data_IF_208382061890
#
_entry.id   IF_208382061890
#
_cell.length_a   1.000
_cell.length_b   1.000
_cell.length_c   1.000
_cell.angle_alpha   90.00
_cell.angle_beta   90.00
_cell.angle_gamma   90.00
#
_symmetry.space_group_name_H-M   'P 1'
#
loop_
_entity.id
_entity.type
_entity.pdbx_description
1 polymer ?
#
# COMPACT_ATOMS: atom_id res chain seq x y z
N UNK A 1 -69.03 -15.34 -27.14
CA UNK A 1 -69.39 -13.71 -27.23
C UNK A 1 -69.51 -13.77 -25.80
N UNK A 2 -68.49 -12.76 -25.25
CA UNK A 2 -68.11 -11.55 -24.11
C UNK A 2 -66.93 -11.18 -24.24
N UNK A 3 -66.93 -10.32 -25.06
CA UNK A 3 -66.16 -8.80 -24.79
C UNK A 3 -64.90 -8.85 -23.18
N UNK A 4 -64.16 -8.25 -23.75
CA UNK A 4 -62.56 -7.50 -22.95
C UNK A 4 -63.04 -6.48 -22.48
N UNK A 5 -63.04 -6.31 -21.61
CA UNK A 5 -62.55 -4.68 -20.38
C UNK A 5 -61.40 -5.31 -19.19
N UNK A 6 -60.66 -5.31 -18.83
CA UNK A 6 -59.82 -4.22 -18.82
C UNK A 6 -59.86 -3.17 -17.61
N UNK A 7 -59.56 -3.44 -16.86
CA UNK A 7 -58.73 -2.27 -15.80
C UNK A 7 -58.08 -2.78 -14.49
N UNK A 8 -56.82 -2.67 -14.43
CA UNK A 8 -56.29 -2.93 -12.78
C UNK A 8 -54.59 -3.10 -12.58
N UNK A 9 -54.15 -1.51 -13.17
CA UNK A 9 -53.31 -1.14 -13.03
C UNK A 9 -52.43 -1.46 -11.74
N UNK A 10 -51.72 -3.00 -11.60
CA UNK A 10 -50.47 -2.82 -10.95
C UNK A 10 -49.53 -2.40 -11.37
N UNK A 11 -49.10 -1.16 -10.43
CA UNK A 11 -47.61 -0.39 -10.85
C UNK A 11 -46.55 -1.94 -10.79
N UNK A 12 -46.04 -1.88 -11.37
CA UNK A 12 -44.45 -2.79 -11.44
C UNK A 12 -43.36 -1.75 -11.56
N UNK A 13 -42.30 -2.24 -10.61
CA UNK A 13 -41.20 -1.68 -10.50
C UNK A 13 -40.00 -1.17 -11.28
N UNK A 14 -39.92 -0.03 -11.15
CA UNK A 14 -38.41 0.60 -12.15
C UNK A 14 -37.54 -0.27 -12.70
N UNK A 15 -37.69 -0.28 -13.68
CA UNK A 15 -36.43 -1.34 -14.52
C UNK A 15 -35.31 -0.82 -13.96
N UNK A 16 -34.11 -2.03 -13.93
CA UNK A 16 -32.75 -1.46 -13.62
C UNK A 16 -32.04 -0.57 -14.97
N UNK A 17 -32.69 -0.57 -16.01
CA UNK A 17 -32.04 -0.03 -17.36
C UNK A 17 -32.29 1.08 -17.13
N UNK A 18 -33.00 2.33 -16.19
CA UNK A 18 -33.42 3.41 -16.49
C UNK A 18 -32.53 4.05 -15.69
N UNK A 19 -31.66 3.15 -14.95
CA UNK A 19 -30.92 3.79 -14.31
C UNK A 19 -29.58 3.52 -14.53
N UNK A 20 -29.26 2.86 -15.01
CA UNK A 20 -27.85 2.98 -15.60
C UNK A 20 -27.49 4.08 -16.88
N UNK A 21 -28.33 4.84 -17.58
CA UNK A 21 -28.26 5.78 -17.87
C UNK A 21 -28.09 7.04 -17.40
N UNK A 22 -28.46 7.31 -15.95
CA UNK A 22 -28.41 8.43 -14.99
C UNK A 22 -26.83 8.54 -14.25
N UNK A 23 -26.05 7.20 -14.39
CA UNK A 23 -24.83 7.24 -13.52
C UNK A 23 -23.81 7.86 -15.17
N UNK A 24 -23.61 7.65 -16.10
CA UNK A 24 -22.53 7.72 -17.02
C UNK A 24 -22.37 9.54 -17.18
N UNK A 25 -23.61 10.55 -16.67
CA UNK A 25 -23.52 11.70 -16.53
C UNK A 25 -22.66 12.60 -15.42
N UNK A 26 -22.61 11.83 -14.37
CA UNK A 26 -22.10 12.75 -12.91
C UNK A 26 -20.60 12.51 -12.72
N UNK A 27 -19.95 11.92 -13.66
CA UNK A 27 -17.99 11.34 -13.20
C UNK A 27 -17.66 12.17 -13.84
N UNK A 28 -17.80 14.16 -13.72
CA UNK A 28 -16.59 15.37 -14.48
C UNK A 28 -15.95 15.44 -13.26
N UNK A 29 -14.57 15.20 -13.39
CA UNK A 29 -13.25 15.70 -12.58
C UNK A 29 -12.73 14.98 -11.32
N UNK A 30 -12.48 13.62 -11.83
CA UNK A 30 -11.28 13.17 -11.76
C UNK A 30 -10.23 13.35 -12.36
N UNK A 31 -9.15 13.50 -12.09
CA UNK A 31 -8.00 14.00 -12.16
C UNK A 31 -7.03 12.47 -12.70
N UNK A 32 -6.91 11.64 -13.40
CA UNK A 32 -6.91 10.76 -13.62
C UNK A 32 -4.63 10.67 -14.00
N UNK A 33 -4.56 9.39 -12.56
CA UNK A 33 -3.16 9.17 -12.78
C UNK A 33 -3.85 7.55 -12.80
N UNK A 34 -3.87 7.58 -14.09
CA UNK A 34 -4.21 6.14 -14.51
C UNK A 34 -3.22 4.91 -14.27
N UNK A 35 -2.84 4.79 -13.05
CA UNK A 35 -3.59 3.00 -12.40
C UNK A 35 -3.20 2.65 -11.54
N UNK A 36 -3.85 2.37 -10.76
CA UNK A 36 -3.74 2.44 -9.54
C UNK A 36 -2.94 1.50 -8.76
N UNK A 37 -1.92 2.08 -7.99
CA UNK A 37 -0.73 2.14 -7.26
C UNK A 37 -0.95 1.00 -6.29
N UNK A 38 -2.26 1.21 -5.56
CA UNK A 38 -3.12 0.37 -4.84
C UNK A 38 -3.99 -0.24 -5.31
N UNK A 39 -4.62 -1.55 -5.18
CA UNK A 39 -6.21 -1.92 -5.61
C UNK A 39 -6.20 -1.88 -4.18
N UNK A 40 -7.54 -1.51 -4.16
CA UNK A 40 -8.68 -2.02 -3.40
C UNK A 40 -9.27 -3.55 -2.93
N UNK A 41 -8.80 -4.48 -1.55
CA UNK A 41 -8.91 -5.64 -2.01
C UNK A 41 -10.44 -6.11 -1.10
N UNK A 42 -11.42 -6.51 -1.79
CA UNK A 42 -12.54 -6.72 -1.09
C UNK A 42 -12.37 -8.14 -0.31
N UNK A 43 -11.49 -8.02 1.27
CA UNK A 43 -11.60 -9.21 2.00
C UNK A 43 -12.31 -9.08 2.99
N UNK A 44 -12.82 -10.53 2.94
CA UNK A 44 -13.98 -10.62 3.74
C UNK A 44 -13.52 -10.37 5.12
N UNK A 45 -12.21 -10.55 5.73
CA UNK A 45 -12.24 -10.00 7.25
C UNK A 45 -10.96 -9.88 7.31
N UNK A 46 -10.79 -7.96 7.40
CA UNK A 46 -9.30 -7.63 8.09
C UNK A 46 -8.83 -7.87 9.00
N UNK A 47 -7.15 -8.26 8.76
CA UNK A 47 -6.43 -8.34 9.96
C UNK A 47 -5.71 -7.44 10.90
N UNK A 48 -5.70 -6.93 11.96
CA UNK A 48 -4.60 -5.82 12.66
C UNK A 48 -5.20 -4.57 11.94
N UNK A 49 -5.65 -3.49 12.45
CA UNK A 49 -5.77 -2.24 12.82
C UNK A 49 -4.19 -1.72 13.82
N UNK A 50 -3.20 -1.54 12.51
CA UNK A 50 -1.99 -1.01 13.18
C UNK A 50 -2.42 0.33 14.51
N UNK A 51 -3.03 1.05 14.24
CA UNK A 51 -3.38 1.81 15.31
C UNK A 51 -3.82 1.71 16.73
N UNK A 52 -4.72 -0.01 16.88
CA UNK A 52 -5.01 -0.52 17.58
C UNK A 52 -4.00 -1.44 18.21
N UNK A 53 -3.00 -1.71 17.67
CA UNK A 53 -1.71 -2.33 18.41
C UNK A 53 -0.30 -2.50 17.34
N UNK A 54 0.02 -1.28 17.74
CA UNK A 54 1.69 -0.74 16.71
C UNK A 54 2.52 -1.77 17.45
N UNK A 55 3.17 -3.28 17.28
CA UNK A 55 3.94 -3.77 17.33
C UNK A 55 4.36 -5.10 16.56
N UNK A 56 5.32 -5.34 16.13
CA UNK A 56 5.76 -6.17 15.38
C UNK A 56 4.88 -7.75 15.10
N UNK A 57 3.93 -8.18 15.87
CA UNK A 57 3.16 -9.22 15.85
C UNK A 57 1.95 -8.55 14.74
N UNK A 58 1.62 -7.56 15.33
CA UNK A 58 0.70 -6.64 14.76
C UNK A 58 1.07 -6.31 13.32
N UNK A 59 1.86 -6.00 12.60
CA UNK A 59 2.38 -6.36 11.57
C UNK A 59 2.44 -7.41 10.55
N UNK A 60 3.14 -8.38 11.41
CA UNK A 60 3.54 -9.63 11.07
C UNK A 60 1.79 -10.28 10.54
N UNK A 61 0.69 -9.91 11.07
CA UNK A 61 -0.67 -10.42 10.82
C UNK A 61 -1.02 -10.03 9.59
N UNK A 62 -0.84 -8.87 8.81
CA UNK A 62 -1.14 -8.61 7.39
C UNK A 62 0.00 -8.29 6.76
N UNK A 63 1.55 -8.38 7.09
CA UNK A 63 2.44 -7.72 5.93
C UNK A 63 2.09 -8.63 4.72
N UNK A 64 2.16 -10.17 4.54
CA UNK A 64 1.79 -10.68 3.79
C UNK A 64 0.71 -10.48 2.58
N UNK A 65 -0.51 -9.73 3.19
CA UNK A 65 -1.50 -9.38 2.30
C UNK A 65 -1.19 -7.96 1.51
N UNK A 66 -0.33 -7.42 1.78
CA UNK A 66 0.46 -6.27 0.42
C UNK A 66 0.98 -6.57 -0.46
N UNK A 67 1.85 -7.95 -0.63
CA UNK A 67 2.00 -8.64 -1.93
C UNK A 67 1.72 -9.92 -1.94
N UNK A 68 0.30 -10.19 -2.46
CA UNK A 68 -0.41 -11.52 -1.95
C UNK A 68 0.43 -12.11 -3.67
N UNK A 69 0.55 -11.77 -4.74
CA UNK A 69 0.86 -12.20 -5.61
C UNK A 69 2.79 -12.13 -5.86
N UNK A 70 3.32 -11.97 -4.80
CA UNK A 70 5.28 -12.20 -4.93
C UNK A 70 5.66 -13.91 -4.47
N UNK A 71 6.26 -13.97 -5.50
CA UNK A 71 6.79 -15.16 -5.87
C UNK A 71 8.53 -15.54 -6.04
N UNK A 72 9.32 -15.35 -5.12
CA UNK A 72 10.83 -15.32 -5.47
C UNK A 72 11.23 -16.07 -6.29
N UNK A 73 10.43 -17.02 -6.58
CA UNK A 73 10.78 -18.25 -8.06
C UNK A 73 10.53 -17.71 -9.48
N UNK A 74 9.06 -16.84 -9.26
CA UNK A 74 8.82 -16.32 -10.40
C UNK A 74 9.44 -15.03 -10.87
N UNK A 75 10.65 -15.12 -11.50
CA UNK A 75 11.45 -14.12 -11.66
C UNK A 75 11.14 -13.29 -13.19
N UNK A 76 10.42 -13.16 -13.62
CA UNK A 76 9.30 -12.55 -14.42
C UNK A 76 8.50 -11.59 -14.08
N UNK A 77 8.31 -11.84 -12.49
CA UNK A 77 6.24 -11.70 -12.27
C UNK A 77 6.92 -9.76 -11.98
N UNK A 78 5.97 -9.07 -12.22
CA UNK A 78 6.16 -8.05 -11.91
C UNK A 78 6.17 -7.53 -10.59
N UNK A 79 5.17 -8.35 -9.47
CA UNK A 79 5.30 -7.97 -7.91
C UNK A 79 6.67 -8.56 -7.21
N UNK A 80 7.53 -9.16 -8.14
CA UNK A 80 8.91 -9.03 -7.46
C UNK A 80 9.84 -7.65 -7.91
N UNK A 81 9.13 -6.61 -8.40
CA UNK A 81 9.90 -5.61 -8.88
C UNK A 81 8.84 -4.52 -8.74
N UNK A 82 8.09 -4.31 -7.82
CA UNK A 82 6.60 -3.36 -7.46
C UNK A 82 6.99 -2.59 -6.28
N UNK A 83 8.85 -2.98 -5.28
CA UNK A 83 8.79 -2.31 -4.29
C UNK A 83 8.72 -1.03 -3.29
N UNK A 84 8.44 -0.38 -4.44
CA UNK A 84 8.04 1.44 -4.55
C UNK A 84 6.16 1.05 -3.82
N UNK A 85 5.47 -0.16 -4.61
CA UNK A 85 4.16 0.16 -4.60
C UNK A 85 4.11 -0.70 -2.85
N UNK A 86 4.86 -1.32 -3.02
CA UNK A 86 4.39 -2.11 -1.92
C UNK A 86 4.76 -1.21 -0.31
N UNK A 87 6.26 -0.48 -0.34
CA UNK A 87 6.43 0.38 0.26
C UNK A 87 5.23 2.31 0.74
N UNK A 88 5.05 2.33 -0.37
CA UNK A 88 3.95 2.95 -0.44
C UNK A 88 2.59 2.26 0.48
N UNK A 89 2.46 1.07 0.30
CA UNK A 89 0.96 0.52 0.47
C UNK A 89 1.08 0.37 2.26
N UNK A 90 2.05 -0.34 2.69
CA UNK A 90 2.44 -0.39 3.76
C UNK A 90 2.55 1.06 5.07
N UNK A 91 2.99 2.07 4.02
CA UNK A 91 3.37 3.19 5.21
C UNK A 91 1.22 3.76 5.07
N UNK A 92 0.80 3.40 4.29
CA UNK A 92 -0.73 3.96 4.16
C UNK A 92 -0.99 2.53 5.42
N UNK A 93 -0.98 1.63 5.37
CA UNK A 93 -1.73 0.92 6.25
C UNK A 93 -0.98 1.15 7.98
N UNK A 94 0.49 1.58 7.56
CA UNK A 94 0.98 2.10 9.11
C UNK A 94 0.02 3.75 9.76
N UNK A 95 -0.70 4.32 8.74
CA UNK A 95 -1.18 5.14 8.93
C UNK A 95 -2.54 5.04 8.78
N UNK A 96 -3.12 3.45 9.18
CA UNK A 96 -4.38 2.91 9.29
C UNK A 96 -5.69 3.09 8.49
N UNK A 97 -4.81 3.12 7.10
CA UNK A 97 -5.70 2.63 5.62
C UNK A 97 -5.45 1.68 5.33
N UNK A 98 -6.28 0.89 6.55
CA UNK A 98 -6.29 -0.74 6.05
C UNK A 98 -7.17 -1.77 5.07
N UNK A 99 -6.91 -1.03 3.82
CA UNK A 99 -7.85 -1.54 2.63
C UNK A 99 -7.12 -1.53 0.94
N UNK A 100 -5.37 -1.92 1.36
CA UNK A 100 -4.73 -1.83 0.02
C UNK A 100 -3.99 -2.81 0.25
N UNK A 101 -3.81 -3.77 -0.95
CA UNK A 101 -3.01 -4.39 -1.80
C UNK A 101 -1.47 -3.36 -2.63
N UNK A 102 -0.84 -3.94 -2.80
CA UNK A 102 0.53 -3.27 -4.06
C UNK A 102 -0.09 -3.83 -5.63
N UNK A 103 -0.36 -3.08 -6.11
CA UNK A 103 -0.09 -3.29 -7.67
C UNK A 103 0.92 -3.82 -8.15
N UNK A 104 1.30 -4.20 -9.28
CA UNK A 104 2.23 -4.72 -10.38
C UNK A 104 3.09 -2.93 -10.54
N UNK A 105 2.40 -1.92 -10.21
CA UNK A 105 2.93 -1.26 -11.07
C UNK A 105 4.03 -0.53 -9.90
N UNK A 106 5.03 -0.08 -10.18
CA UNK A 106 6.19 0.38 -9.18
C UNK A 106 5.96 1.53 -9.51
N UNK A 107 6.23 2.01 -7.86
CA UNK A 107 7.03 3.84 -7.84
C UNK A 107 8.61 3.91 -7.97
N UNK A 108 9.28 4.12 -9.10
CA UNK A 108 10.16 3.58 -9.37
C UNK A 108 11.34 4.92 -8.61
N UNK A 109 10.69 6.03 -8.58
CA UNK A 109 11.77 6.99 -8.28
C UNK A 109 11.43 7.78 -6.81
N UNK A 110 12.05 8.75 -6.60
CA UNK A 110 11.94 9.83 -5.21
C UNK A 110 11.29 10.62 -5.68
N UNK A 111 10.82 11.05 -6.72
CA UNK A 111 10.21 12.17 -7.26
C UNK A 111 8.28 11.82 -7.16
N UNK A 112 8.32 10.83 -7.76
CA UNK A 112 7.22 9.96 -7.17
C UNK A 112 6.74 9.15 -6.19
N UNK A 113 7.50 8.90 -5.10
CA UNK A 113 7.18 8.63 -4.18
C UNK A 113 7.26 10.08 -2.79
N UNK A 114 7.70 10.93 -3.17
CA UNK A 114 7.74 12.03 -2.73
C UNK A 114 6.38 13.03 -2.91
N UNK A 115 5.70 12.93 -4.09
CA UNK A 115 4.32 13.21 -4.29
C UNK A 115 3.51 12.27 -3.95
N UNK A 116 3.16 11.31 -3.83
CA UNK A 116 2.28 10.38 -3.02
C UNK A 116 2.71 10.64 -1.91
N UNK A 117 3.91 10.69 -1.05
CA UNK A 117 4.03 10.59 0.30
C UNK A 117 3.55 12.02 0.99
N UNK A 118 3.80 13.11 0.15
CA UNK A 118 3.89 14.49 0.45
C UNK A 118 4.71 14.83 1.50
N UNK A 119 5.52 14.03 1.15
CA UNK A 119 7.46 13.96 2.56
C UNK A 119 8.40 14.27 1.04
N UNK A 120 9.88 14.74 1.58
CA UNK A 120 10.62 14.69 1.20
C UNK A 120 11.72 13.49 1.43
N UNK A 121 12.22 12.93 0.47
CA UNK A 121 13.30 11.52 0.82
C UNK A 121 14.78 12.31 0.71
N UNK A 122 15.18 12.06 2.27
CA UNK A 122 16.68 12.57 2.54
C UNK A 122 17.70 11.74 2.85
N UNK A 123 18.88 12.15 2.18
CA UNK A 123 19.86 10.63 2.54
C UNK A 123 20.39 10.80 3.69
N UNK A 124 20.50 9.80 4.28
CA UNK A 124 20.32 9.69 6.08
C UNK A 124 21.10 8.07 6.32
N UNK A 125 22.56 8.09 7.36
CA UNK A 125 22.79 6.73 8.00
C UNK A 125 21.73 5.86 8.34
N UNK A 126 21.75 4.57 8.57
CA UNK A 126 21.19 3.93 9.48
C UNK A 126 20.77 3.85 10.78
N UNK A 127 21.75 4.23 11.39
CA UNK A 127 21.48 4.61 12.28
C UNK A 127 21.08 5.94 12.63
N UNK A 128 21.65 7.27 12.29
CA UNK A 128 20.67 8.30 12.13
C UNK A 128 18.73 8.08 12.23
N UNK A 129 18.45 7.09 11.17
CA UNK A 129 17.33 6.80 10.48
C UNK A 129 16.59 6.08 11.96
N UNK A 130 17.32 5.07 12.56
CA UNK A 130 16.68 4.42 13.66
C UNK A 130 16.88 5.43 14.95
N UNK A 131 17.79 6.14 15.48
CA UNK A 131 18.02 7.57 16.27
C UNK A 131 16.79 8.38 16.35
N UNK A 132 16.50 9.00 15.08
CA UNK A 132 15.19 9.74 14.90
C UNK A 132 13.77 8.68 14.86
N UNK A 133 13.86 7.37 14.73
CA UNK A 133 12.53 6.68 14.89
C UNK A 133 12.43 5.98 16.39
N UNK A 134 13.55 6.34 16.98
CA UNK A 134 13.63 6.05 18.23
C UNK A 134 13.28 7.01 19.34
N UNK A 135 13.56 8.13 18.49
CA UNK A 135 13.18 9.49 19.45
C UNK A 135 11.89 9.77 19.41
N UNK A 136 11.07 9.13 18.10
CA UNK A 136 9.57 9.60 17.86
C UNK A 136 8.72 8.65 18.70
N UNK A 137 9.38 7.88 19.63
CA UNK A 137 8.48 6.78 20.06
C UNK A 137 8.36 5.65 19.47
N UNK A 138 7.01 5.22 20.09
CA UNK A 138 6.42 3.51 19.27
C UNK A 138 5.38 4.20 18.29
N UNK A 139 5.17 3.30 17.43
CA UNK A 139 4.63 3.72 16.30
C UNK A 139 4.87 4.57 15.47
N UNK A 140 6.37 4.93 15.38
CA UNK A 140 6.73 5.97 14.40
C UNK A 140 7.43 5.62 12.81
N UNK A 141 7.48 5.80 12.04
CA UNK A 141 7.67 4.82 11.29
C UNK A 141 7.88 5.89 9.90
N UNK A 142 8.50 5.24 8.96
CA UNK A 142 9.08 6.30 7.47
C UNK A 142 8.81 5.02 6.55
N UNK A 143 9.01 5.55 5.20
CA UNK A 143 9.61 4.59 3.97
C UNK A 143 10.93 5.42 3.80
N UNK A 144 11.70 3.68 3.56
CA UNK A 144 13.06 4.04 3.37
C UNK A 144 13.32 3.79 1.84
N UNK A 145 14.38 4.37 1.29
CA UNK A 145 14.71 4.14 0.04
C UNK A 145 16.52 3.25 0.43
N UNK A 146 17.47 2.14 -0.50
CA UNK A 146 18.29 2.20 -0.34
C UNK A 146 18.52 2.21 -2.17
N UNK A 147 20.16 2.19 -2.13
CA UNK A 147 20.89 2.21 -3.55
C UNK A 147 21.63 1.49 -3.35
N UNK A 148 22.35 0.18 -3.97
CA UNK A 148 23.33 -0.38 -4.17
C UNK A 148 24.48 -0.16 -5.51
N UNK A 149 26.20 -0.66 -4.61
CA UNK A 149 27.03 -0.16 -5.43
C UNK A 149 26.47 -0.94 -7.06
N UNK A 150 25.94 -2.19 -7.26
CA UNK A 150 25.71 -2.58 -7.97
C UNK A 150 24.04 -3.33 -8.20
N UNK A 151 23.40 -2.99 -8.93
CA UNK A 151 21.99 -3.75 -9.49
C UNK A 151 21.14 -2.88 -8.70
N UNK A 152 19.33 -3.01 -9.02
CA UNK A 152 18.80 -2.27 -8.44
C UNK A 152 18.43 -1.60 -7.11
N UNK A 153 17.75 -0.53 -6.66
CA UNK A 153 17.75 -0.35 -5.49
C UNK A 153 16.46 -1.01 -4.65
N UNK A 154 16.18 -0.29 -3.42
CA UNK A 154 14.95 -0.81 -2.83
C UNK A 154 14.59 -0.36 -2.18
N UNK A 155 13.06 -0.07 -2.06
CA UNK A 155 11.94 0.63 -1.38
C UNK A 155 11.11 -0.17 -0.22
N UNK A 156 11.25 -0.17 1.49
CA UNK A 156 10.68 -0.12 2.12
C UNK A 156 10.42 0.39 3.33
N UNK A 157 9.77 -0.30 4.43
CA UNK A 157 9.17 0.91 5.64
C UNK A 157 10.36 0.16 6.87
N UNK A 158 10.63 1.45 7.60
CA UNK A 158 11.36 1.61 9.38
C UNK A 158 10.05 1.57 9.94
N UNK A 159 9.82 0.74 11.17
CA UNK A 159 9.43 1.43 12.35
C UNK A 159 9.88 1.50 13.46
N UNK A 160 9.56 2.24 14.64
CA UNK A 160 9.91 1.42 16.05
C UNK A 160 8.14 1.47 16.36
N UNK A 161 8.74 -0.05 16.79
CA UNK A 161 7.78 -0.87 17.59
C UNK A 161 8.29 -1.75 18.48
N UNK A 162 7.06 -1.98 19.58
CA UNK A 162 7.92 -2.60 20.65
C UNK A 162 9.19 -2.06 21.43
N UNK A 163 9.22 -0.94 21.38
CA UNK A 163 10.52 -0.30 21.60
C UNK A 163 12.07 -0.91 20.94
N UNK A 164 11.57 -0.94 19.83
CA UNK A 164 13.18 -1.29 18.75
C UNK A 164 12.38 -0.64 17.34
N UNK A 165 13.52 -0.57 16.59
CA UNK A 165 13.44 -0.40 14.93
C UNK A 165 13.23 -1.66 14.64
N UNK A 166 12.54 -2.03 13.71
CA UNK A 166 12.34 -3.16 12.66
C UNK A 166 12.29 -2.22 11.15
N UNK A 167 12.92 -3.14 10.58
CA UNK A 167 12.49 -3.03 9.03
C UNK A 167 11.48 -4.10 8.40
N UNK A 168 10.22 -3.65 7.65
CA UNK A 168 9.11 -3.98 7.26
C UNK A 168 9.32 -3.82 5.74
N UNK A 169 9.51 -5.12 4.87
CA UNK A 169 9.45 -5.34 3.23
C UNK A 169 7.92 -5.83 3.12
N UNK A 170 7.58 -4.98 2.36
CA UNK A 170 6.25 -5.50 2.40
C UNK A 170 6.12 -6.19 0.61
N UNK A 171 7.29 -6.41 0.14
CA UNK A 171 7.30 -6.73 -1.44
C UNK A 171 7.71 -8.32 -0.78
N UNK A 172 8.18 -8.87 0.17
CA UNK A 172 8.17 -10.45 0.35
C UNK A 172 7.46 -10.76 1.26
N UNK A 173 6.56 -9.63 2.41
CA UNK A 173 6.11 -9.79 3.53
C UNK A 173 6.83 -10.13 4.73
N UNK A 174 7.97 -9.69 4.94
CA UNK A 174 8.94 -10.09 5.72
C UNK A 174 8.95 -8.57 6.91
N UNK A 175 8.99 -9.06 8.03
CA UNK A 175 9.74 -7.91 9.22
C UNK A 175 10.94 -8.34 9.93
N UNK A 176 12.16 -7.53 9.59
CA UNK A 176 13.57 -7.98 9.91
C UNK A 176 14.56 -7.35 10.88
N UNK A 177 15.44 -7.24 11.25
CA UNK A 177 15.71 -6.36 12.57
C UNK A 177 16.51 -4.91 11.68
N UNK A 178 16.76 -4.63 12.46
CA UNK A 178 17.16 -3.09 11.61
C UNK A 178 19.04 -3.12 11.94
N UNK A 179 19.49 -2.54 11.30
CA UNK A 179 19.02 -2.47 9.52
C UNK A 179 19.24 -3.84 8.83
N UNK A 180 18.46 -4.17 7.78
CA UNK A 180 18.39 -5.26 7.24
C UNK A 180 19.50 -5.27 6.05
N UNK A 181 20.18 -6.49 6.13
CA UNK A 181 20.95 -7.03 5.11
C UNK A 181 20.93 -7.21 3.38
N UNK A 182 20.69 -5.62 2.59
CA UNK A 182 20.35 -5.76 1.39
C UNK A 182 21.78 -5.57 0.74
N UNK A 183 22.57 -6.37 0.78
CA UNK A 183 23.93 -6.73 0.15
C UNK A 183 24.61 -5.16 0.25
N UNK A 184 25.40 -4.87 -0.84
CA UNK A 184 26.47 -3.74 -1.26
C UNK A 184 25.70 -2.40 -1.22
N UNK A 185 24.59 -2.42 0.05
CA UNK A 185 24.41 -0.92 0.16
C UNK A 185 25.35 0.32 -0.09
N UNK A 186 24.92 1.73 -0.68
CA UNK A 186 26.01 2.47 -0.82
C UNK A 186 25.39 4.09 -0.28
N UNK A 187 23.73 4.21 -0.05
CA UNK A 187 23.23 4.95 -0.06
C UNK A 187 21.79 4.49 1.08
N UNK A 188 21.41 5.06 1.75
CA UNK A 188 20.16 4.93 2.57
C UNK A 188 19.19 6.06 2.57
N UNK A 189 17.96 6.15 2.44
CA UNK A 189 17.67 7.42 2.56
C UNK A 189 16.06 7.36 3.63
N UNK A 190 15.61 8.26 4.00
CA UNK A 190 14.64 8.64 4.46
C UNK A 190 13.21 9.37 4.56
N UNK A 191 11.95 9.36 4.17
CA UNK A 191 11.01 10.06 4.21
C UNK A 191 10.82 10.77 5.29
N UNK A 192 10.82 11.97 5.09
CA UNK A 192 10.89 13.04 6.07
C UNK A 192 9.50 14.34 6.00
#
# INVERSE_FOLDING_TARGET
MLDFNIDGILSAPDSPLSRKASLAEKIADAKTLDSPIAQHIDVQEKTGRFFENPSVEGVKSWIKEINPNYDPFDLESPYNVNCGACAYVVYERLNGIDATCASANNIPTDPEMEELLGKRIISMSPNEIAKRLMDAGNGAHAVIGVDRANGPGHWFNAACLDGKVVAIDGQSGEVLDWPPDYGDVINWEMSV
#
